data_IF_520588463476
#
_entry.id   IF_520588463476
#
_cell.length_a   1.000
_cell.length_b   1.000
_cell.length_c   1.000
_cell.angle_alpha   90.00
_cell.angle_beta   90.00
_cell.angle_gamma   90.00
#
_symmetry.space_group_name_H-M   'P 1'
#
loop_
_entity.id
_entity.type
_entity.pdbx_description
1 polymer ?
#
# COMPACT_ATOMS: atom_id res chain seq x y z
N UNK A 1 4.95 -12.04 -25.51
CA UNK A 1 6.25 -11.39 -24.93
C UNK A 1 5.36 -11.02 -23.68
N UNK A 2 6.22 -10.96 -22.83
CA UNK A 2 5.85 -10.11 -21.45
C UNK A 2 6.63 -8.28 -21.26
N UNK A 3 5.66 -7.73 -21.39
CA UNK A 3 6.01 -6.41 -21.76
C UNK A 3 6.98 -5.50 -20.72
N UNK A 4 7.80 -5.88 -19.67
CA UNK A 4 8.21 -5.53 -18.45
C UNK A 4 7.33 -5.14 -17.57
N UNK A 5 7.68 -4.29 -15.89
CA UNK A 5 7.22 -4.20 -14.91
C UNK A 5 6.99 -3.47 -14.56
N UNK A 6 5.16 -3.25 -13.62
CA UNK A 6 4.81 -1.82 -12.99
C UNK A 6 5.38 -1.93 -11.56
N UNK A 7 6.01 -1.41 -10.89
CA UNK A 7 5.99 -1.10 -9.54
C UNK A 7 5.47 0.04 -9.05
N UNK A 8 4.61 -0.03 -7.82
CA UNK A 8 3.51 0.90 -7.18
C UNK A 8 4.10 1.54 -6.26
N UNK A 9 4.39 2.67 -5.89
CA UNK A 9 4.32 2.99 -4.69
C UNK A 9 3.38 3.86 -4.04
N UNK A 10 2.88 3.89 -2.86
CA UNK A 10 2.38 5.07 -2.40
C UNK A 10 2.84 5.21 -1.34
N UNK A 11 2.75 6.74 -0.64
CA UNK A 11 3.48 7.32 0.36
C UNK A 11 3.07 6.84 2.25
N UNK A 12 1.82 6.37 1.95
CA UNK A 12 1.12 5.87 3.16
C UNK A 12 0.53 4.78 2.97
N UNK A 13 0.21 3.49 3.96
CA UNK A 13 -0.37 2.60 3.96
C UNK A 13 -2.27 2.43 4.30
N UNK A 14 -1.67 3.48 5.12
CA UNK A 14 -3.47 4.32 5.69
C UNK A 14 -3.48 5.53 5.41
N UNK A 15 -4.92 6.01 5.47
CA UNK A 15 -5.03 7.24 4.99
C UNK A 15 -7.02 7.24 5.71
N UNK A 16 -7.08 8.96 6.01
CA UNK A 16 -8.35 9.13 6.52
C UNK A 16 -9.22 9.40 5.16
N UNK A 17 -10.41 9.41 5.36
CA UNK A 17 -11.30 10.12 4.38
C UNK A 17 -10.90 11.79 4.55
N UNK A 18 -10.92 12.37 3.03
CA UNK A 18 -10.33 13.94 3.09
C UNK A 18 -9.04 14.39 2.62
N UNK A 19 -8.36 12.89 2.80
CA UNK A 19 -6.60 13.01 2.57
C UNK A 19 -6.28 12.77 1.32
N UNK A 20 -4.88 13.32 0.93
CA UNK A 20 -4.44 12.74 -0.60
C UNK A 20 -3.61 11.63 -0.25
N UNK A 21 -3.78 10.27 -1.46
CA UNK A 21 -3.06 9.68 -1.95
C UNK A 21 -2.09 9.87 -3.06
N UNK A 22 -0.63 10.23 -2.17
CA UNK A 22 0.41 10.41 -3.03
C UNK A 22 1.28 8.60 -3.49
N UNK A 23 1.15 8.87 -5.08
CA UNK A 23 1.30 7.30 -5.83
C UNK A 23 2.41 7.79 -6.55
N UNK A 24 3.38 6.65 -6.95
CA UNK A 24 3.99 6.87 -7.86
C UNK A 24 4.19 5.24 -8.68
N UNK A 25 4.24 5.38 -10.11
CA UNK A 25 4.67 3.84 -10.65
C UNK A 25 5.89 3.97 -10.96
N UNK A 26 6.90 3.46 -11.28
CA UNK A 26 7.98 2.68 -12.00
C UNK A 26 7.22 2.18 -12.99
N UNK A 27 8.04 2.75 -14.48
CA UNK A 27 7.74 1.59 -15.52
C UNK A 27 8.99 0.90 -15.80
N UNK A 28 9.40 0.05 -15.77
CA UNK A 28 10.56 -0.96 -16.36
C UNK A 28 10.32 -1.98 -17.09
N UNK A 29 11.25 -2.29 -17.99
CA UNK A 29 11.23 -3.33 -18.93
C UNK A 29 11.68 -4.50 -18.05
N UNK A 30 12.19 -5.85 -18.94
CA UNK A 30 12.20 -6.86 -17.92
C UNK A 30 13.55 -6.95 -17.29
N UNK A 31 14.94 -6.13 -17.63
CA UNK A 31 15.86 -5.70 -17.30
C UNK A 31 15.87 -5.26 -15.77
N UNK A 32 14.53 -4.57 -15.69
CA UNK A 32 14.71 -3.86 -14.76
C UNK A 32 14.79 -2.08 -15.68
N UNK A 33 15.41 -2.07 -15.93
CA UNK A 33 15.77 -0.75 -16.66
C UNK A 33 14.36 0.37 -16.88
N UNK A 34 14.53 1.37 -16.96
CA UNK A 34 13.43 2.53 -16.93
C UNK A 34 13.13 2.56 -18.50
N UNK A 35 11.29 2.39 -18.99
CA UNK A 35 10.93 2.12 -20.27
C UNK A 35 10.37 3.14 -20.21
N UNK A 36 10.02 3.96 -21.39
CA UNK A 36 9.11 4.88 -21.67
C UNK A 36 8.16 4.08 -22.27
N UNK A 37 7.00 4.15 -21.54
CA UNK A 37 5.59 3.34 -22.46
C UNK A 37 4.28 3.87 -21.60
N UNK A 38 3.04 3.66 -22.10
CA UNK A 38 1.49 4.25 -21.65
C UNK A 38 1.54 2.86 -20.95
N UNK A 39 0.88 3.69 -19.89
CA UNK A 39 0.57 2.61 -18.14
C UNK A 39 -1.15 3.23 -18.54
N UNK A 40 -2.09 2.29 -18.38
CA UNK A 40 -3.70 2.77 -17.86
C UNK A 40 -3.36 2.21 -16.16
N UNK A 41 -4.07 3.52 -15.58
CA UNK A 41 -4.05 2.82 -13.67
C UNK A 41 -5.92 3.30 -13.57
N UNK A 42 -6.24 2.72 -12.64
CA UNK A 42 -7.26 2.05 -12.02
C UNK A 42 -7.68 2.32 -10.76
N UNK A 43 -7.79 3.39 -10.24
CA UNK A 43 -8.20 3.35 -8.23
C UNK A 43 -9.63 2.63 -8.40
N UNK A 44 -9.77 1.55 -7.50
CA UNK A 44 -10.63 0.38 -7.31
C UNK A 44 -10.92 0.67 -5.51
N UNK A 45 -12.31 0.61 -5.38
CA UNK A 45 -12.76 0.77 -4.06
C UNK A 45 -12.94 -0.75 -3.81
N UNK A 46 -13.32 -0.63 -1.88
CA UNK A 46 -13.01 -2.08 -1.68
C UNK A 46 -13.94 -2.89 -2.29
N UNK A 47 -15.01 -2.47 -2.95
CA UNK A 47 -15.96 -3.60 -3.67
C UNK A 47 -15.56 -3.93 -4.99
N UNK A 48 -14.22 -3.52 -5.46
CA UNK A 48 -13.95 -3.62 -6.66
C UNK A 48 -13.80 -2.72 -8.18
N UNK A 49 -14.92 -1.60 -7.48
CA UNK A 49 -15.26 -0.78 -8.21
C UNK A 49 -14.47 0.50 -8.68
N UNK A 50 -14.12 0.77 -9.96
CA UNK A 50 -12.85 1.65 -10.48
C UNK A 50 -13.55 3.43 -10.52
N UNK A 51 -13.03 3.60 -9.65
CA UNK A 51 -13.64 5.10 -9.78
C UNK A 51 -12.70 6.57 -10.21
N UNK A 52 -11.91 6.14 -10.74
CA UNK A 52 -10.33 6.96 -11.45
C UNK A 52 -10.30 5.89 -11.88
N UNK A 53 -9.89 6.66 -13.61
CA UNK A 53 -9.03 5.94 -14.66
C UNK A 53 -8.12 7.04 -15.25
N UNK A 54 -6.92 7.25 -15.29
CA UNK A 54 -5.90 7.38 -16.10
C UNK A 54 -4.94 6.95 -17.18
N UNK A 55 -5.09 7.56 -18.20
CA UNK A 55 -3.77 7.02 -19.63
C UNK A 55 -2.47 7.97 -19.22
N UNK A 56 -1.51 7.75 -18.94
CA UNK A 56 0.11 8.65 -18.94
C UNK A 56 1.09 7.64 -19.39
N UNK A 57 1.86 8.80 -20.06
CA UNK A 57 2.84 7.88 -21.09
C UNK A 57 4.24 8.33 -20.08
N UNK A 58 5.19 7.45 -19.53
CA UNK A 58 6.49 7.68 -18.81
C UNK A 58 7.48 7.92 -19.98
N UNK A 59 7.56 8.49 -21.39
CA UNK A 59 8.02 8.53 -22.34
C UNK A 59 8.93 9.96 -21.35
N UNK A 60 10.25 10.38 -21.60
CA UNK A 60 10.79 11.76 -21.46
C UNK A 60 10.07 11.72 -19.77
N UNK A 61 10.14 10.95 -18.84
CA UNK A 61 9.99 10.81 -17.28
C UNK A 61 10.64 9.93 -16.68
N UNK A 62 12.00 9.56 -17.33
CA UNK A 62 12.87 8.52 -16.61
C UNK A 62 12.48 7.50 -16.03
N UNK A 63 11.32 6.64 -16.71
CA UNK A 63 10.21 5.76 -16.16
C UNK A 63 9.90 6.16 -14.61
N UNK A 64 9.38 7.12 -14.63
CA UNK A 64 8.58 7.37 -13.57
C UNK A 64 7.70 8.07 -13.42
N UNK A 65 5.96 7.62 -13.15
CA UNK A 65 5.13 8.72 -13.20
C UNK A 65 4.76 8.98 -12.01
N UNK A 66 4.99 10.43 -11.62
CA UNK A 66 4.12 10.93 -9.87
C UNK A 66 2.56 11.18 -10.73
N UNK A 67 1.98 10.43 -9.33
CA UNK A 67 0.60 11.09 -9.45
C UNK A 67 -0.11 11.29 -8.25
N UNK A 68 -1.43 11.77 -7.98
CA UNK A 68 -2.37 11.99 -6.90
C UNK A 68 -3.74 11.56 -6.64
N UNK A 69 -4.67 11.83 -5.91
CA UNK A 69 -5.43 11.50 -5.65
C UNK A 69 -6.10 12.03 -4.58
N UNK A 70 -7.10 12.73 -4.77
CA UNK A 70 -7.95 12.88 -3.28
C UNK A 70 -9.29 12.01 -2.83
N UNK A 71 -8.90 11.81 -1.73
CA UNK A 71 -9.91 10.75 -1.22
C UNK A 71 -11.42 11.87 -0.63
N UNK A 72 -12.58 11.77 -1.37
CA UNK A 72 -13.79 11.95 -0.31
C UNK A 72 -13.88 11.97 0.64
N UNK A 73 -14.54 13.14 1.35
CA UNK A 73 -14.99 12.85 2.86
C UNK A 73 -15.62 12.22 2.80
N UNK A 74 -16.80 11.72 2.20
CA UNK A 74 -17.55 10.31 2.50
C UNK A 74 -17.39 9.31 1.29
N UNK A 75 -16.95 8.54 2.13
CA UNK A 75 -15.86 7.27 1.35
C UNK A 75 -16.28 5.69 1.73
N UNK A 76 -16.40 4.83 1.25
CA UNK A 76 -16.51 3.30 1.80
C UNK A 76 -14.83 3.30 2.14
N UNK A 77 -14.59 2.76 3.61
CA UNK A 77 -13.71 2.74 4.20
C UNK A 77 -13.43 1.05 3.93
N UNK A 78 -12.17 1.34 4.01
CA UNK A 78 -11.40 -0.60 3.99
C UNK A 78 -10.12 -0.56 3.06
N UNK A 79 -9.79 -1.82 2.35
CA UNK A 79 -9.07 -2.14 1.39
C UNK A 79 -9.39 -1.50 0.19
N UNK A 80 -8.84 -0.19 -0.09
CA UNK A 80 -9.07 0.49 -1.81
C UNK A 80 -7.29 -0.23 -2.49
N UNK A 81 -7.37 -0.35 -3.72
CA UNK A 81 -6.50 -1.16 -4.94
C UNK A 81 -6.22 0.50 -5.98
N UNK A 82 -4.83 0.11 -6.45
CA UNK A 82 -4.51 1.04 -7.08
C UNK A 82 -4.29 -0.42 -8.30
N UNK A 83 -4.42 -0.27 -9.58
CA UNK A 83 -4.27 -1.30 -10.62
C UNK A 83 -3.61 -0.55 -11.73
N UNK A 84 -2.43 -0.93 -12.43
CA UNK A 84 -1.87 -0.21 -13.28
C UNK A 84 -1.30 -1.87 -13.96
N UNK A 85 -1.77 -1.75 -15.83
CA UNK A 85 -1.14 -1.68 -16.62
C UNK A 85 -0.64 -1.54 -17.61
N UNK A 86 0.32 -1.91 -18.43
CA UNK A 86 0.86 -1.15 -19.94
C UNK A 86 -0.03 -1.29 -21.03
N UNK A 87 -0.39 -0.52 -21.68
CA UNK A 87 -1.63 -0.43 -22.49
C UNK A 87 -1.49 -1.44 -23.54
N UNK A 88 -0.80 -1.45 -24.18
CA UNK A 88 -0.15 -2.91 -25.26
C UNK A 88 -0.30 -4.12 -24.08
N UNK A 89 -0.85 -4.36 -23.13
CA UNK A 89 -0.29 -5.53 -22.57
C UNK A 89 -1.32 -5.44 -21.34
N UNK A 90 -2.54 -5.51 -21.61
CA UNK A 90 -3.85 -5.22 -20.51
C UNK A 90 -4.09 -6.57 -20.20
N UNK A 91 -3.74 -7.73 -19.93
CA UNK A 91 -3.57 -8.88 -19.11
C UNK A 91 -3.02 -9.07 -18.27
N UNK A 92 -1.84 -8.35 -18.20
CA UNK A 92 -0.25 -8.25 -17.29
C UNK A 92 -0.80 -7.03 -16.15
N UNK A 93 -1.30 -7.16 -15.43
CA UNK A 93 -2.02 -6.38 -14.47
C UNK A 93 -1.27 -6.44 -13.18
N UNK A 94 -0.64 -5.32 -12.57
CA UNK A 94 0.13 -4.88 -11.30
C UNK A 94 -0.72 -4.15 -10.49
N UNK A 95 -0.50 -4.42 -8.62
CA UNK A 95 -1.56 -3.71 -8.27
C UNK A 95 -0.69 -3.28 -6.69
N UNK A 96 -1.32 -2.50 -6.47
CA UNK A 96 -0.80 -2.01 -4.55
C UNK A 96 -2.52 -1.58 -3.96
N UNK A 97 -1.96 -2.25 -2.72
CA UNK A 97 -3.47 -1.68 -1.78
C UNK A 97 -2.84 -0.58 -0.73
N UNK A 98 -3.91 0.02 -0.13
CA UNK A 98 -4.21 1.00 0.86
C UNK A 98 -5.05 1.17 1.67
N UNK A 99 -5.24 1.05 3.10
CA UNK A 99 -6.17 1.24 3.65
C UNK A 99 -7.00 2.43 3.89
N UNK A 100 -8.48 2.69 3.73
CA UNK A 100 -9.10 3.90 3.80
C UNK A 100 -9.47 3.91 5.49
N UNK A 101 -9.56 4.41 6.51
CA UNK A 101 -9.88 4.30 7.60
C UNK A 101 -10.03 5.59 8.22
N UNK A 102 -11.24 5.93 9.01
CA UNK A 102 -10.72 6.64 10.22
C UNK A 102 -9.84 6.56 11.43
N UNK A 103 -8.95 7.36 11.41
CA UNK A 103 -7.90 7.06 12.41
C UNK A 103 -7.40 8.65 13.20
N UNK A 104 -6.42 8.24 14.44
CA UNK A 104 -5.96 9.31 14.70
C UNK A 104 -4.61 8.77 15.37
N UNK A 105 -3.47 9.40 14.93
CA UNK A 105 -1.90 8.80 14.96
C UNK A 105 -1.66 8.24 16.31
N UNK A 106 -1.81 7.35 16.72
CA UNK A 106 -1.49 6.93 18.48
C UNK A 106 -0.54 7.48 18.81
N UNK A 107 -0.18 8.26 19.85
CA UNK A 107 1.10 8.68 20.99
C UNK A 107 2.05 7.74 20.78
N UNK A 108 1.65 6.52 21.27
CA UNK A 108 2.73 5.29 21.73
C UNK A 108 2.27 3.99 20.77
N UNK A 109 3.33 3.10 20.43
CA UNK A 109 3.10 1.84 20.08
C UNK A 109 2.81 0.74 21.44
N UNK A 110 2.24 -0.25 20.90
CA UNK A 110 2.25 -1.68 21.52
C UNK A 110 2.64 -2.81 20.81
N UNK A 111 3.27 -3.74 21.20
CA UNK A 111 3.87 -4.81 20.75
C UNK A 111 3.56 -5.81 21.71
N UNK A 112 2.95 -6.98 21.08
CA UNK A 112 2.59 -8.01 21.64
C UNK A 112 3.43 -9.47 20.94
N UNK A 113 4.19 -9.58 21.80
CA UNK A 113 5.31 -10.67 21.47
C UNK A 113 5.41 -11.81 22.20
N UNK A 114 4.97 -12.80 21.74
CA UNK A 114 5.31 -14.45 22.59
C UNK A 114 6.58 -15.03 22.83
N UNK A 115 6.81 -15.45 23.25
CA UNK A 115 8.30 -15.98 23.82
C UNK A 115 9.06 -16.66 23.22
N UNK A 116 7.32 -17.40 22.64
CA UNK A 116 7.94 -18.33 21.16
C UNK A 116 6.95 -18.45 20.01
N UNK A 117 7.33 -18.45 18.56
CA UNK A 117 6.10 -17.72 17.42
C UNK A 117 5.28 -19.38 17.37
N UNK A 118 4.88 -20.30 18.30
CA UNK A 118 4.28 -21.30 17.65
C UNK A 118 3.88 -21.76 19.42
N UNK A 119 2.86 -22.17 19.54
CA UNK A 119 2.32 -23.23 20.69
C UNK A 119 2.52 -24.27 21.04
N UNK A 120 2.56 -25.36 21.86
CA UNK A 120 3.34 -26.81 22.01
C UNK A 120 2.01 -27.07 23.29
N UNK A 121 1.54 -28.16 22.17
CA UNK A 121 0.16 -28.14 23.01
C UNK A 121 0.16 -28.76 24.58
N UNK A 122 1.07 -29.27 24.78
CA UNK A 122 1.41 -30.48 26.14
C UNK A 122 2.48 -29.21 26.63
N UNK A 123 2.68 -28.30 26.59
CA UNK A 123 3.61 -27.06 27.02
C UNK A 123 2.92 -26.93 28.93
N UNK A 124 3.41 -27.18 29.63
CA UNK A 124 2.55 -26.95 31.15
C UNK A 124 2.78 -25.73 31.44
N UNK A 125 3.54 -24.66 30.70
CA UNK A 125 3.29 -23.43 31.29
C UNK A 125 2.32 -22.67 30.07
N UNK A 126 1.98 -22.99 29.57
CA UNK A 126 1.25 -22.18 28.27
C UNK A 126 1.93 -21.79 27.21
N UNK A 127 1.07 -20.79 26.71
CA UNK A 127 1.92 -19.67 26.24
C UNK A 127 2.23 -18.54 26.56
N UNK A 128 3.07 -18.41 26.96
CA UNK A 128 3.68 -16.73 27.46
C UNK A 128 3.67 -15.66 26.44
N UNK A 129 3.23 -14.46 26.89
CA UNK A 129 3.46 -13.78 25.85
C UNK A 129 3.71 -12.20 27.09
N UNK A 130 4.86 -11.39 26.03
CA UNK A 130 5.31 -9.96 26.66
C UNK A 130 4.13 -9.22 25.95
N UNK A 131 3.79 -7.88 26.90
CA UNK A 131 3.38 -7.12 26.28
C UNK A 131 4.63 -5.77 26.28
N UNK A 132 4.77 -5.05 25.41
CA UNK A 132 5.41 -4.06 25.53
C UNK A 132 4.73 -3.01 25.01
N UNK A 133 4.62 -1.67 25.87
CA UNK A 133 4.34 -0.15 25.35
C UNK A 133 5.43 0.19 25.44
N UNK A 134 5.07 0.98 24.38
CA UNK A 134 6.46 2.55 24.20
C UNK A 134 6.10 3.97 23.14
N UNK A 135 6.09 4.65 23.68
CA UNK A 135 6.06 5.96 22.52
C UNK A 135 6.53 6.05 21.79
N UNK A 136 6.43 6.63 20.48
CA UNK A 136 7.02 6.86 19.06
C UNK A 136 8.29 7.38 19.37
N UNK A 137 8.86 8.14 20.50
CA UNK A 137 10.09 8.26 20.62
C UNK A 137 10.69 7.89 21.77
N UNK A 138 10.61 6.23 21.47
CA UNK A 138 11.27 5.24 21.96
C UNK A 138 10.86 5.43 23.40
N UNK A 139 10.71 6.46 24.55
CA UNK A 139 10.13 6.34 26.17
C UNK A 139 9.42 5.09 26.50
N UNK A 140 9.41 4.19 27.60
CA UNK A 140 8.32 3.57 27.95
C UNK A 140 7.23 3.80 28.17
N UNK A 141 6.25 3.08 28.31
CA UNK A 141 4.80 3.97 28.91
C UNK A 141 4.41 3.05 30.10
N UNK A 142 4.32 3.89 31.10
CA UNK A 142 3.11 3.66 32.34
C UNK A 142 1.85 3.58 31.96
N UNK A 143 0.90 2.27 32.83
CA UNK A 143 -0.23 2.38 32.72
C UNK A 143 -1.05 1.08 32.86
#
# INVERSE_FOLDING_TARGET
FQSGYLFIQTDKTIYTPGSTVLYRIFTVDNNLLPVGKTVVILIETPDGIPVKRDILSSNNQHGILPLSWNIPELVNMGQWKIRAFYEHAPKQIFSAEFEVKEYVLPSFEVRVEPTETFYYIDDPNGLEVSIIAKFLYGKNVDG
#
